data_IF_591519571606
#
_entry.id   IF_591519571606
#
_cell.length_a   1.000
_cell.length_b   1.000
_cell.length_c   1.000
_cell.angle_alpha   90.00
_cell.angle_beta   90.00
_cell.angle_gamma   90.00
#
_symmetry.space_group_name_H-M   'P 1'
#
loop_
_entity.id
_entity.type
_entity.pdbx_description
1 polymer ?
#
# COMPACT_ATOMS: atom_id res chain seq x y z
N UNK A 1 2.06 59.27 28.97
CA UNK A 1 0.94 58.85 29.15
C UNK A 1 0.05 58.64 28.28
N UNK A 2 -0.66 57.77 28.68
CA UNK A 2 -1.11 56.15 28.07
C UNK A 2 -2.16 57.05 26.24
N UNK A 3 -1.84 56.27 25.69
CA UNK A 3 -3.64 54.91 25.51
C UNK A 3 -3.54 54.24 24.28
N UNK A 4 -3.30 53.18 24.59
CA UNK A 4 -4.29 52.10 23.43
C UNK A 4 -4.30 51.67 22.21
N UNK A 5 -3.98 51.02 20.98
CA UNK A 5 -4.69 50.14 20.11
C UNK A 5 -4.34 49.00 20.19
N UNK A 6 -5.17 47.37 20.44
CA UNK A 6 -4.64 46.17 20.37
C UNK A 6 -5.60 45.43 18.74
N UNK A 7 -5.61 45.48 18.47
CA UNK A 7 -6.20 44.33 17.06
C UNK A 7 -5.60 42.82 17.59
N UNK A 8 -6.11 42.05 18.03
CA UNK A 8 -6.20 40.54 18.15
C UNK A 8 -7.59 40.04 17.40
N UNK A 9 -7.33 39.54 16.44
CA UNK A 9 -8.75 39.17 15.24
C UNK A 9 -7.94 37.39 15.83
N UNK A 10 -9.35 36.81 16.68
CA UNK A 10 -9.62 35.59 17.08
C UNK A 10 -10.65 35.33 16.07
N UNK A 11 -10.25 34.55 15.24
CA UNK A 11 -11.30 33.65 14.07
C UNK A 11 -11.75 31.99 14.86
N UNK A 12 -12.51 31.83 15.99
CA UNK A 12 -12.71 31.12 16.68
C UNK A 12 -14.47 29.85 15.50
N UNK A 13 -13.95 28.64 14.90
CA UNK A 13 -15.24 28.15 14.17
C UNK A 13 -15.54 26.85 14.51
N UNK A 14 -16.80 27.19 15.12
CA UNK A 14 -17.33 26.17 16.32
C UNK A 14 -17.82 25.39 15.27
N UNK A 15 -17.79 24.09 15.05
CA UNK A 15 -18.37 23.09 14.46
C UNK A 15 -19.17 22.18 15.07
N UNK A 16 -20.33 22.47 15.02
CA UNK A 16 -21.48 21.57 15.82
C UNK A 16 -21.57 20.56 15.24
N UNK A 17 -21.32 19.41 15.09
CA UNK A 17 -21.45 18.20 14.51
C UNK A 17 -23.13 18.02 15.31
N UNK A 18 -23.93 16.88 14.59
CA UNK A 18 -25.08 15.95 15.18
C UNK A 18 -24.68 14.80 16.12
N UNK A 19 -25.19 14.73 16.77
CA UNK A 19 -25.34 13.09 16.86
C UNK A 19 -25.73 12.02 16.87
N UNK A 20 -25.61 11.41 15.49
CA UNK A 20 -26.86 10.04 15.09
C UNK A 20 -26.80 9.39 15.84
N UNK A 21 -27.84 9.21 17.03
CA UNK A 21 -28.30 7.90 17.44
C UNK A 21 -28.17 6.61 16.31
N UNK A 22 -27.66 5.31 16.81
CA UNK A 22 -27.92 4.37 16.30
C UNK A 22 -28.55 3.39 17.57
N UNK A 23 -29.43 2.94 17.32
CA UNK A 23 -30.32 2.36 17.94
C UNK A 23 -31.53 1.26 17.31
N UNK A 24 -31.09 -0.19 17.43
CA UNK A 24 -31.73 -1.19 16.57
C UNK A 24 -30.41 -2.48 17.32
N UNK A 25 -30.66 -3.63 17.63
CA UNK A 25 -32.62 -4.31 18.07
C UNK A 25 -31.35 -5.47 18.64
N UNK A 26 -32.15 -5.98 20.01
CA UNK A 26 -32.16 -7.02 20.71
C UNK A 26 -32.78 -8.27 20.18
N UNK A 27 -32.15 -9.16 19.87
CA UNK A 27 -33.31 -10.77 19.71
C UNK A 27 -32.27 -12.17 20.44
N UNK A 28 -33.20 -12.02 21.44
CA UNK A 28 -33.15 -13.24 22.27
C UNK A 28 -33.71 -14.43 21.47
N UNK A 29 -33.82 -15.54 21.95
CA UNK A 29 -34.42 -16.72 21.81
C UNK A 29 -33.90 -17.67 20.74
N UNK A 30 -33.99 -19.60 20.90
CA UNK A 30 -34.46 -20.12 21.74
C UNK A 30 -33.34 -21.07 22.68
N UNK A 31 -33.47 -21.56 23.52
CA UNK A 31 -32.65 -22.49 23.98
C UNK A 31 -33.94 -24.03 23.89
N UNK A 32 -33.05 -25.55 23.36
CA UNK A 32 -33.58 -26.55 23.71
C UNK A 32 -32.40 -27.44 23.87
N UNK A 33 -32.44 -28.67 24.58
CA UNK A 33 -30.71 -29.86 24.80
C UNK A 33 -31.07 -31.02 24.25
N UNK A 34 -30.15 -31.29 23.29
CA UNK A 34 -29.47 -33.01 23.99
C UNK A 34 -29.91 -34.11 23.03
N UNK A 35 -29.42 -35.23 23.11
CA UNK A 35 -28.10 -35.67 23.73
C UNK A 35 -27.32 -36.43 22.65
N UNK A 36 -25.89 -35.94 23.17
CA UNK A 36 -24.79 -37.32 23.44
C UNK A 36 -24.01 -37.87 22.15
N UNK A 37 -22.63 -37.82 21.27
CA UNK A 37 -21.63 -38.78 21.69
C UNK A 37 -20.28 -38.17 21.56
N UNK A 38 -19.88 -38.42 23.21
CA UNK A 38 -18.41 -38.66 23.45
C UNK A 38 -17.62 -39.40 22.87
N UNK A 39 -16.68 -39.13 22.44
CA UNK A 39 -15.54 -39.67 21.91
C UNK A 39 -14.46 -39.13 21.99
N UNK A 40 -13.05 -39.18 23.11
CA UNK A 40 -12.25 -38.31 23.15
C UNK A 40 -10.92 -39.18 22.83
N UNK A 41 -10.03 -38.04 22.56
CA UNK A 41 -7.99 -38.61 22.50
C UNK A 41 -7.59 -39.32 21.49
N UNK A 42 -6.52 -38.79 20.70
CA UNK A 42 -5.29 -38.75 20.56
C UNK A 42 -4.83 -37.75 19.62
N UNK A 43 -3.52 -36.91 20.72
CA UNK A 43 -3.07 -35.95 19.95
C UNK A 43 -1.70 -35.78 19.11
N UNK A 44 -1.51 -35.88 17.71
CA UNK A 44 -0.52 -35.93 16.84
C UNK A 44 -0.37 -34.45 16.16
N UNK A 45 0.23 -33.85 16.66
CA UNK A 45 1.45 -32.84 16.25
C UNK A 45 2.03 -33.03 15.34
N UNK A 46 1.65 -31.94 14.35
CA UNK A 46 2.80 -31.61 12.79
C UNK A 46 1.23 -31.91 11.69
N UNK A 47 1.23 -31.38 11.40
CA UNK A 47 0.69 -30.77 9.55
C UNK A 47 -0.08 -29.41 9.39
N UNK A 48 0.68 -28.54 8.85
CA UNK A 48 0.32 -27.30 7.99
C UNK A 48 -0.74 -26.84 8.44
N UNK A 49 -0.52 -25.45 9.61
CA UNK A 49 -1.65 -24.56 9.03
C UNK A 49 -0.94 -23.75 8.07
N UNK A 50 -1.69 -23.66 7.13
CA UNK A 50 -1.58 -23.14 5.90
C UNK A 50 -2.50 -21.72 6.17
N UNK A 51 -2.09 -20.76 6.56
CA UNK A 51 -3.02 -19.89 7.18
C UNK A 51 -3.42 -19.41 5.89
N UNK A 52 -4.10 -19.72 5.21
CA UNK A 52 -4.95 -18.76 4.11
C UNK A 52 -5.76 -17.30 4.35
N UNK A 53 -4.79 -16.64 5.02
CA UNK A 53 -5.48 -15.35 5.58
C UNK A 53 -4.60 -14.10 4.42
N UNK A 54 -4.77 -14.63 2.84
CA UNK A 54 -4.75 -13.18 1.96
C UNK A 54 -6.20 -13.25 1.53
N UNK A 55 -7.44 -12.82 1.71
CA UNK A 55 -8.17 -12.42 0.97
C UNK A 55 -7.93 -10.69 1.19
N UNK A 56 -7.50 -10.39 0.16
CA UNK A 56 -7.18 -8.80 -0.60
C UNK A 56 -8.15 -7.89 -0.82
N UNK A 57 -8.66 -7.57 0.38
CA UNK A 57 -9.87 -6.66 0.45
C UNK A 57 -8.84 -4.85 0.02
N UNK A 58 -8.76 -5.20 -0.64
CA UNK A 58 -7.80 -3.90 -0.88
C UNK A 58 -8.32 -2.56 -2.11
N UNK A 59 -8.75 -2.33 -1.66
CA UNK A 59 -9.45 -0.85 -2.40
C UNK A 59 -9.61 0.37 -1.40
N UNK A 60 -8.70 1.59 -1.02
CA UNK A 60 -8.45 2.46 -0.49
C UNK A 60 -6.85 2.38 0.83
N UNK A 61 -5.69 1.45 0.41
CA UNK A 61 -4.63 1.28 1.10
C UNK A 61 -3.59 1.96 0.41
N UNK A 62 -2.85 2.82 2.15
CA UNK A 62 -1.79 3.52 1.40
C UNK A 62 -0.48 2.71 0.70
N UNK A 63 0.42 3.77 -0.04
CA UNK A 63 1.16 3.06 -1.02
C UNK A 63 1.97 1.90 -0.07
N UNK A 64 2.30 2.12 1.47
CA UNK A 64 3.22 1.42 2.38
C UNK A 64 2.62 0.07 2.14
N UNK A 65 1.03 -0.01 2.58
CA UNK A 65 0.41 -1.57 2.63
C UNK A 65 0.58 -1.84 1.20
N UNK A 66 0.47 -1.35 0.32
CA UNK A 66 0.69 -1.69 -1.35
C UNK A 66 2.00 -2.59 -1.16
N UNK A 67 3.13 -1.87 -1.16
CA UNK A 67 4.19 -2.71 -0.92
C UNK A 67 4.57 -3.63 -0.35
N UNK A 68 4.30 -4.24 1.10
CA UNK A 68 4.10 -4.97 1.99
C UNK A 68 3.53 -6.15 1.10
N UNK A 69 2.72 -6.02 0.72
CA UNK A 69 2.01 -7.29 -0.14
C UNK A 69 2.44 -7.29 -1.60
N UNK A 70 2.67 -6.61 -2.42
CA UNK A 70 3.61 -6.79 -3.66
C UNK A 70 5.06 -7.59 -2.78
N UNK A 71 5.91 -6.78 -2.01
CA UNK A 71 6.71 -7.33 -1.88
C UNK A 71 6.63 -9.37 -0.75
N UNK A 72 5.23 -9.79 -0.35
CA UNK A 72 5.11 -10.80 0.13
C UNK A 72 4.87 -11.74 -0.79
N UNK A 73 3.52 -11.40 -1.89
CA UNK A 73 4.03 -12.48 -3.08
C UNK A 73 5.20 -12.77 -3.90
N UNK A 74 5.79 -11.69 -3.93
CA UNK A 74 7.43 -11.39 -4.97
C UNK A 74 7.71 -12.50 -4.15
N UNK A 75 8.07 -12.85 -2.69
CA UNK A 75 8.72 -13.99 -1.89
C UNK A 75 8.10 -14.93 -2.16
N UNK A 76 6.92 -15.53 -2.11
CA UNK A 76 5.80 -16.60 -2.26
C UNK A 76 6.27 -16.81 -3.65
N UNK A 77 6.56 -16.26 -4.92
CA UNK A 77 7.08 -16.16 -5.98
C UNK A 77 8.64 -17.11 -6.26
N UNK A 78 9.32 -16.58 -5.09
CA UNK A 78 10.79 -17.03 -4.73
C UNK A 78 11.06 -18.65 -4.51
N UNK A 79 9.65 -18.97 -3.98
CA UNK A 79 9.54 -19.86 -2.79
C UNK A 79 9.02 -21.14 -3.69
N UNK A 80 8.07 -20.61 -4.87
CA UNK A 80 8.26 -21.81 -5.93
C UNK A 80 8.75 -22.82 -6.47
N UNK A 81 8.16 -23.93 -5.84
CA UNK A 81 9.27 -25.34 -7.05
C UNK A 81 8.40 -25.99 -7.83
N UNK A 82 8.71 -26.42 -8.38
CA UNK A 82 8.53 -27.47 -9.57
C UNK A 82 8.35 -26.13 -11.35
N UNK A 83 9.19 -25.16 -10.81
CA UNK A 83 9.41 -24.48 -12.46
C UNK A 83 10.63 -24.62 -13.18
N UNK A 84 10.69 -25.07 -14.11
CA UNK A 84 11.53 -24.99 -15.12
C UNK A 84 12.77 -24.42 -14.78
N UNK A 85 13.84 -24.79 -14.55
CA UNK A 85 15.10 -23.82 -14.33
C UNK A 85 15.28 -22.47 -15.15
N UNK A 86 14.89 -22.48 -16.12
CA UNK A 86 15.20 -20.96 -16.95
C UNK A 86 14.29 -19.96 -16.41
N UNK A 87 12.73 -20.92 -16.18
CA UNK A 87 11.78 -19.56 -15.46
C UNK A 87 11.74 -19.49 -13.97
N UNK A 88 12.41 -20.67 -13.24
CA UNK A 88 12.82 -20.39 -12.20
C UNK A 88 13.59 -18.99 -11.84
N UNK A 89 15.07 -19.05 -12.94
CA UNK A 89 16.34 -17.78 -12.84
C UNK A 89 15.63 -17.00 -13.28
N UNK A 90 14.82 -16.79 -13.96
CA UNK A 90 13.73 -15.50 -14.43
C UNK A 90 13.06 -14.69 -13.35
N UNK A 91 12.70 -15.58 -12.67
CA UNK A 91 11.79 -15.31 -11.73
C UNK A 91 12.47 -14.69 -10.52
N UNK A 92 13.23 -15.70 -9.91
CA UNK A 92 14.26 -14.81 -8.95
C UNK A 92 14.91 -14.12 -9.12
N UNK A 93 15.66 -13.85 -10.64
CA UNK A 93 16.00 -12.74 -10.86
C UNK A 93 15.09 -11.37 -10.59
N UNK A 94 13.82 -11.14 -11.24
CA UNK A 94 12.82 -10.36 -10.98
C UNK A 94 12.39 -10.12 -9.56
N UNK A 95 12.52 -10.88 -8.88
CA UNK A 95 11.79 -10.65 -7.83
C UNK A 95 12.74 -10.23 -7.03
N UNK A 96 14.34 -11.29 -6.69
CA UNK A 96 15.33 -10.09 -6.16
C UNK A 96 15.21 -8.78 -6.54
N UNK A 97 15.63 -8.34 -8.33
CA UNK A 97 15.14 -6.58 -8.61
C UNK A 97 14.31 -5.85 -7.94
N UNK A 98 13.25 -6.34 -7.80
CA UNK A 98 12.15 -5.71 -6.81
C UNK A 98 12.48 -5.36 -5.69
N UNK A 99 12.56 -6.77 -4.68
CA UNK A 99 12.91 -6.64 -3.06
C UNK A 99 13.99 -5.64 -3.00
N UNK A 100 15.15 -5.68 -3.80
CA UNK A 100 15.88 -4.64 -3.68
C UNK A 100 15.64 -3.01 -3.93
N UNK A 101 14.33 -3.35 -4.84
CA UNK A 101 14.36 -1.83 -5.13
C UNK A 101 12.93 -1.26 -4.25
N UNK A 102 12.58 -2.05 -3.34
CA UNK A 102 11.38 -1.78 -2.31
C UNK A 102 11.96 -0.99 -0.85
N UNK A 103 12.99 -1.57 -0.77
CA UNK A 103 13.67 -0.33 0.42
C UNK A 103 13.57 0.93 -0.06
N UNK A 104 14.05 0.93 -0.91
CA UNK A 104 14.42 2.45 -1.92
C UNK A 104 12.72 2.90 -1.99
N UNK A 105 11.68 2.44 -1.95
CA UNK A 105 10.54 2.63 -2.51
C UNK A 105 10.49 3.47 -0.72
N UNK A 106 10.42 2.59 -0.13
CA UNK A 106 10.02 2.86 1.71
C UNK A 106 10.80 4.42 2.23
N UNK A 107 12.30 4.53 2.11
CA UNK A 107 12.48 5.50 2.13
C UNK A 107 12.20 6.90 1.60
N UNK A 108 11.87 6.69 0.00
CA UNK A 108 11.60 7.91 -0.56
C UNK A 108 9.70 8.02 -0.12
N UNK A 109 8.90 7.51 0.19
CA UNK A 109 7.64 7.54 0.51
C UNK A 109 7.73 8.24 1.99
N UNK A 110 8.87 7.93 3.09
CA UNK A 110 9.06 7.84 4.34
C UNK A 110 9.73 9.85 4.40
N UNK A 111 10.14 9.77 3.42
CA UNK A 111 10.84 11.09 3.49
C UNK A 111 10.05 12.31 3.04
N UNK A 112 8.97 11.63 2.30
CA UNK A 112 7.72 12.61 1.66
C UNK A 112 7.41 12.70 2.97
N UNK A 113 6.89 11.63 3.66
CA UNK A 113 5.89 11.53 4.91
C UNK A 113 6.41 12.66 5.99
N UNK A 114 7.39 12.66 6.09
CA UNK A 114 8.30 13.22 7.12
C UNK A 114 8.27 14.37 6.97
N UNK A 115 8.57 15.06 5.78
CA UNK A 115 8.55 16.74 5.62
C UNK A 115 7.30 17.31 5.95
N UNK A 116 7.34 18.24 6.65
CA UNK A 116 6.67 18.99 7.69
C UNK A 116 5.51 19.66 6.63
N UNK A 117 4.06 19.94 6.49
CA UNK A 117 3.37 21.06 5.96
C UNK A 117 3.74 22.59 5.46
N UNK A 118 4.30 22.97 6.33
CA UNK A 118 5.14 24.03 6.49
C UNK A 118 6.59 23.75 5.39
N UNK A 119 7.25 23.57 5.53
CA UNK A 119 8.22 23.05 4.47
C UNK A 119 7.40 22.69 3.22
N UNK A 120 6.78 21.95 2.88
CA UNK A 120 6.42 21.85 1.22
C UNK A 120 5.37 22.85 0.64
N UNK A 121 4.94 23.68 1.24
CA UNK A 121 4.49 25.06 1.31
C UNK A 121 5.24 25.67 0.37
N UNK A 122 6.53 25.95 1.71
CA UNK A 122 7.58 26.92 1.48
C UNK A 122 8.54 26.06 0.46
N UNK A 123 9.52 25.45 0.81
CA UNK A 123 10.31 24.67 -0.10
C UNK A 123 9.57 24.42 -1.47
N UNK A 124 8.36 23.49 -1.13
CA UNK A 124 7.59 22.95 -2.62
C UNK A 124 7.80 21.38 -2.45
N UNK A 125 7.27 20.35 -3.24
CA UNK A 125 7.69 18.91 -2.75
C UNK A 125 9.16 18.28 -3.26
N UNK A 126 9.07 17.35 -2.50
CA UNK A 126 10.98 16.90 -3.05
C UNK A 126 10.56 16.13 -4.08
N UNK A 127 11.17 16.95 -5.33
CA UNK A 127 11.47 16.58 -6.48
C UNK A 127 12.56 15.35 -6.92
N UNK A 128 13.45 15.43 -6.00
CA UNK A 128 14.02 14.55 -5.69
C UNK A 128 13.40 12.66 -5.83
N UNK A 129 12.58 12.92 -4.08
CA UNK A 129 11.63 11.82 -4.04
C UNK A 129 10.63 11.50 -4.92
N UNK A 130 10.08 12.46 -5.37
CA UNK A 130 9.22 12.14 -6.62
C UNK A 130 9.71 11.88 -8.08
N UNK A 131 10.90 12.18 -8.64
CA UNK A 131 11.92 11.55 -9.55
C UNK A 131 11.72 10.11 -9.60
N UNK A 132 12.21 10.03 -7.83
CA UNK A 132 12.63 8.54 -7.78
C UNK A 132 11.87 7.37 -7.85
N UNK A 133 10.12 7.54 -7.24
CA UNK A 133 9.22 7.11 -7.12
C UNK A 133 9.02 6.86 -8.75
N UNK A 134 8.94 8.19 -9.31
CA UNK A 134 8.24 7.72 -11.18
C UNK A 134 9.49 6.63 -11.62
N UNK A 135 10.28 6.70 -11.49
CA UNK A 135 11.64 6.23 -12.03
C UNK A 135 11.00 4.19 -11.03
N UNK A 136 10.81 4.21 -10.14
CA UNK A 136 10.31 3.04 -9.91
C UNK A 136 9.37 2.27 -10.01
N UNK A 137 8.09 3.25 -10.61
CA UNK A 137 6.94 2.93 -11.34
C UNK A 137 7.03 2.51 -12.46
N UNK A 138 7.73 3.20 -13.45
CA UNK A 138 8.23 2.50 -14.40
C UNK A 138 8.63 1.41 -14.53
N UNK A 139 9.77 0.79 -13.61
CA UNK A 139 10.91 -0.10 -13.57
C UNK A 139 9.53 -1.35 -12.78
N UNK A 140 8.56 -0.99 -11.99
CA UNK A 140 7.39 -2.53 -11.59
C UNK A 140 6.59 -2.19 -12.84
N UNK A 141 6.43 -1.35 -13.74
CA UNK A 141 5.50 -1.79 -15.22
C UNK A 141 6.04 -2.53 -16.22
N UNK A 142 7.95 -2.28 -16.29
CA UNK A 142 8.40 -3.31 -16.85
C UNK A 142 8.71 -4.62 -16.04
N UNK A 143 8.63 -4.64 -15.06
CA UNK A 143 8.43 -6.19 -14.51
C UNK A 143 7.05 -7.23 -14.59
N UNK A 144 6.28 -6.13 -14.39
CA UNK A 144 4.96 -6.30 -14.44
C UNK A 144 4.76 -7.59 -16.00
N UNK A 145 5.33 -6.67 -16.91
CA UNK A 145 5.32 -7.00 -18.09
C UNK A 145 6.37 -8.11 -18.59
N UNK A 146 7.27 -8.16 -17.88
CA UNK A 146 8.35 -9.94 -17.94
C UNK A 146 7.49 -10.72 -17.22
N UNK A 147 6.76 -10.67 -15.93
CA UNK A 147 6.02 -11.73 -15.52
C UNK A 147 4.85 -11.92 -16.19
N UNK A 148 4.03 -11.01 -17.26
CA UNK A 148 3.40 -11.63 -17.83
C UNK A 148 3.83 -12.23 -19.19
N UNK A 149 5.06 -12.11 -19.61
CA UNK A 149 5.51 -12.90 -20.52
C UNK A 149 5.70 -14.65 -20.11
N UNK A 150 6.03 -14.40 -18.61
CA UNK A 150 6.27 -15.86 -18.21
C UNK A 150 5.03 -16.54 -18.02
N UNK A 151 3.84 -16.08 -17.93
CA UNK A 151 2.64 -16.69 -17.96
C UNK A 151 2.44 -17.66 -18.56
N UNK A 152 2.73 -17.53 -20.51
CA UNK A 152 2.79 -18.46 -21.33
C UNK A 152 3.89 -19.79 -21.20
N UNK A 153 4.71 -19.56 -20.18
CA UNK A 153 5.71 -20.62 -19.57
C UNK A 153 5.26 -21.40 -18.69
N UNK A 154 3.92 -20.91 -17.78
CA UNK A 154 4.08 -22.13 -17.01
C UNK A 154 3.01 -22.72 -17.16
N UNK A 155 2.65 -24.13 -16.71
CA UNK A 155 1.67 -24.86 -17.45
C UNK A 155 0.90 -25.79 -16.17
N UNK A 156 1.56 -25.04 -15.11
CA UNK A 156 1.06 -25.66 -13.45
C UNK A 156 0.16 -24.97 -13.40
N UNK A 157 -2.03 -25.07 -12.96
CA UNK A 157 -1.99 -24.00 -12.61
C UNK A 157 -2.40 -23.50 -11.02
N UNK A 158 -1.68 -23.88 -10.08
CA UNK A 158 -0.89 -23.27 -9.12
C UNK A 158 0.05 -22.41 -8.86
N UNK A 159 0.53 -22.24 -10.29
CA UNK A 159 2.13 -21.17 -10.45
C UNK A 159 1.32 -20.49 -11.30
N UNK A 160 0.59 -20.67 -12.23
CA UNK A 160 -0.29 -19.60 -12.95
C UNK A 160 -1.17 -18.54 -11.88
N UNK A 161 -1.40 -19.02 -10.81
CA UNK A 161 -2.36 -18.52 -9.60
C UNK A 161 -1.56 -17.95 -9.02
N UNK A 162 -0.89 -18.28 -8.41
CA UNK A 162 0.82 -17.66 -7.97
C UNK A 162 0.72 -16.33 -8.93
N UNK A 163 1.35 -16.37 -10.03
CA UNK A 163 2.15 -16.04 -10.39
C UNK A 163 1.05 -14.55 -10.96
N UNK A 164 -0.10 -14.65 -11.28
CA UNK A 164 -1.13 -13.54 -11.26
C UNK A 164 -1.66 -12.64 -10.20
N UNK A 165 -1.33 -13.43 -9.05
CA UNK A 165 -1.87 -12.77 -7.52
C UNK A 165 -0.66 -11.79 -7.91
N UNK A 166 0.52 -12.10 -7.92
CA UNK A 166 1.53 -11.24 -7.64
C UNK A 166 1.71 -10.04 -8.59
N UNK A 167 1.48 -10.43 -9.99
CA UNK A 167 1.19 -9.39 -11.03
C UNK A 167 -0.11 -8.52 -10.43
N UNK A 168 -1.23 -8.95 -10.00
CA UNK A 168 -2.11 -7.94 -9.32
C UNK A 168 -1.77 -7.14 -8.18
N UNK A 169 -0.99 -8.00 -6.87
CA UNK A 169 -0.33 -6.90 -6.25
C UNK A 169 0.73 -5.75 -6.56
N UNK A 170 1.45 -6.26 -7.96
CA UNK A 170 2.04 -5.06 -8.06
C UNK A 170 1.09 -3.78 -8.94
N UNK A 171 0.49 -4.65 -9.91
CA UNK A 171 -0.15 -3.14 -10.24
C UNK A 171 -1.11 -2.37 -9.37
N UNK A 172 -1.80 -2.69 -8.03
CA UNK A 172 -2.05 -2.64 -7.31
C UNK A 172 -1.00 -1.07 -6.33
N UNK A 173 0.14 -1.58 -6.47
CA UNK A 173 1.30 -1.08 -5.71
C UNK A 173 1.39 0.10 -6.65
N UNK A 174 1.82 -0.22 -8.41
CA UNK A 174 1.82 0.90 -9.48
C UNK A 174 0.57 2.07 -9.40
N UNK A 175 -0.73 1.68 -8.99
CA UNK A 175 -2.06 2.48 -8.40
C UNK A 175 -1.65 3.50 -7.15
N UNK A 176 -1.33 2.97 -6.07
CA UNK A 176 -0.68 3.77 -5.09
C UNK A 176 0.50 4.46 -5.38
N UNK A 177 1.89 3.90 -6.14
CA UNK A 177 2.64 5.21 -6.61
C UNK A 177 2.24 6.24 -7.09
N UNK A 178 1.71 5.95 -8.42
CA UNK A 178 0.71 6.92 -9.06
C UNK A 178 -0.20 7.69 -8.77
N UNK A 179 -0.43 7.80 -7.62
CA UNK A 179 -1.83 8.31 -7.00
C UNK A 179 -0.98 9.05 -6.02
N UNK A 180 -0.17 8.57 -5.07
CA UNK A 180 1.06 9.42 -4.54
C UNK A 180 2.32 10.42 -5.21
N UNK A 181 2.01 9.60 -6.60
CA UNK A 181 3.30 10.87 -7.29
C UNK A 181 2.36 12.30 -7.83
N UNK A 182 1.13 11.76 -8.06
CA UNK A 182 -0.11 13.14 -8.68
C UNK A 182 -0.39 13.72 -7.53
N UNK A 183 -0.66 13.11 -6.69
CA UNK A 183 -0.41 14.14 -5.03
C UNK A 183 0.49 15.40 -4.68
N UNK A 184 1.69 14.66 -4.82
CA UNK A 184 2.78 15.35 -4.66
C UNK A 184 3.32 16.25 -5.82
N UNK A 185 2.78 16.32 -7.51
CA UNK A 185 3.03 16.71 -8.24
C UNK A 185 2.31 18.22 -8.22
N UNK A 186 0.93 18.12 -7.59
CA UNK A 186 -0.40 19.01 -7.72
C UNK A 186 0.10 19.89 -6.73
N UNK A 187 1.06 19.66 -5.46
CA UNK A 187 0.99 20.60 -4.59
C UNK A 187 2.61 22.00 -5.33
N UNK A 188 1.65 22.63 -5.72
CA UNK A 188 2.99 23.73 -6.63
C UNK A 188 3.52 24.22 -5.37
N UNK A 189 4.40 25.13 -4.92
CA UNK A 189 5.03 25.86 -4.31
C UNK A 189 4.52 26.98 -4.04
N UNK A 190 4.21 27.63 -3.11
CA UNK A 190 3.94 29.38 -3.10
C UNK A 190 4.93 29.67 -3.08
N UNK A 191 6.26 29.66 -3.13
CA UNK A 191 7.46 30.44 -3.01
C UNK A 191 7.46 30.88 -4.78
N UNK A 192 7.33 29.30 -5.49
CA UNK A 192 7.23 30.11 -7.00
C UNK A 192 6.31 31.18 -7.42
N UNK A 193 5.10 30.63 -6.88
CA UNK A 193 3.76 32.05 -7.19
C UNK A 193 4.61 33.45 -6.24
N UNK A 194 5.13 33.28 -5.41
CA UNK A 194 5.30 34.57 -4.47
C UNK A 194 7.04 35.24 -5.26
N UNK A 195 7.49 34.23 -5.70
CA UNK A 195 8.63 35.36 -6.76
C UNK A 195 7.51 35.50 -8.34
N UNK A 196 6.66 35.20 -8.29
CA UNK A 196 6.19 35.23 -10.13
C UNK A 196 5.64 36.75 -9.82
N UNK A 197 5.11 37.28 -8.81
CA UNK A 197 4.69 38.39 -8.10
C UNK A 197 5.57 39.63 -7.87
N UNK A 198 6.52 39.30 -7.43
CA UNK A 198 8.32 40.69 -7.52
C UNK A 198 8.47 40.16 -8.88
N UNK A 199 8.71 39.28 -10.24
CA UNK A 199 9.09 39.52 -11.11
C UNK A 199 9.07 40.21 -11.94
N UNK A 200 7.51 40.57 -12.25
CA UNK A 200 6.68 41.37 -12.36
C UNK A 200 6.29 43.37 -12.39
#
# INVERSE_FOLDING_TARGET
MKKYTLFTVILSVILVFPKLVNAQGVQQQDRVQDPTMDVSITPNADENQVQNQNQYAVQNQGVETQLMSANQQMQKLMDMDGLGEDVRFRLGTLAQAHLQTQSQIQQEVNKLNSRSRATRLFAGTDLGAVKNMKAQLEQNRVRVQQLNELKNQLANEGELTMLQETIQAMNLENTALQERITAEDQQKSLFGWLFRLFAN
#
